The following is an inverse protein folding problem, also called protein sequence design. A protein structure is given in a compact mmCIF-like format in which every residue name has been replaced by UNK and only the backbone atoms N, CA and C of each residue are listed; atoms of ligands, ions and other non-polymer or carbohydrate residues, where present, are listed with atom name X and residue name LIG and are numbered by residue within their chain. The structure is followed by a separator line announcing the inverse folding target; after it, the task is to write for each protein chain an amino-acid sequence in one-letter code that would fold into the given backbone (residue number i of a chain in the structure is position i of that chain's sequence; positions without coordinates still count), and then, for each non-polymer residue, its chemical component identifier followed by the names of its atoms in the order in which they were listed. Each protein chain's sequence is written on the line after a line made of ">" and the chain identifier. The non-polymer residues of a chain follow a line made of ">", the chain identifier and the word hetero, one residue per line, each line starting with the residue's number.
data_IF_307741078780
#
_entry.id   IF_307741078780
#
_cell.length_a   1.000
_cell.length_b   1.000
_cell.length_c   1.000
_cell.angle_alpha   90.00
_cell.angle_beta   90.00
_cell.angle_gamma   90.00
#
_symmetry.space_group_name_H-M   'P 1'
#
loop_
_entity.id
_entity.type
_entity.pdbx_description
1 polymer ?
#
# COMPACT_ATOMS: atom_id res chain seq x y z
N UNK A 1 -30.34 16.70 -1.61
CA UNK A 1 -30.30 15.49 -2.83
C UNK A 1 -29.45 15.97 -3.77
N UNK A 2 -27.90 15.85 -4.18
CA UNK A 2 -26.73 16.13 -4.46
C UNK A 2 -27.60 15.87 -6.06
N UNK A 3 -26.95 16.69 -6.82
CA UNK A 3 -27.44 17.26 -8.36
C UNK A 3 -26.63 16.34 -9.54
N UNK A 4 -26.79 15.64 -10.59
CA UNK A 4 -25.64 15.30 -11.56
C UNK A 4 -24.98 16.72 -11.66
N UNK A 5 -25.32 17.66 -11.91
CA UNK A 5 -24.12 18.91 -11.83
C UNK A 5 -23.39 18.69 -11.09
N UNK A 6 -23.54 18.72 -9.75
CA UNK A 6 -22.60 18.55 -8.61
C UNK A 6 -21.60 17.81 -9.02
N UNK A 7 -22.09 16.78 -9.09
CA UNK A 7 -21.06 15.28 -9.37
C UNK A 7 -20.03 15.65 -10.71
N UNK A 8 -20.48 16.16 -11.87
CA UNK A 8 -19.46 16.36 -12.80
C UNK A 8 -18.77 17.76 -12.60
N UNK A 9 -19.12 18.59 -12.03
CA UNK A 9 -18.60 19.67 -11.01
C UNK A 9 -17.39 18.52 -9.91
N UNK A 10 -17.61 18.04 -9.64
CA UNK A 10 -16.46 17.28 -8.45
C UNK A 10 -15.99 16.27 -9.13
N UNK A 11 -16.09 15.55 -10.38
CA UNK A 11 -15.21 14.66 -11.27
C UNK A 11 -14.24 15.99 -12.09
N UNK A 12 -14.60 17.15 -12.59
CA UNK A 12 -13.58 17.94 -12.86
C UNK A 12 -12.96 18.82 -12.57
N UNK A 13 -12.81 18.84 -11.30
CA UNK A 13 -12.33 19.67 -10.12
C UNK A 13 -10.79 19.19 -9.23
N UNK A 14 -11.43 18.00 -9.37
CA UNK A 14 -10.69 16.46 -8.24
C UNK A 14 -9.90 15.47 -9.40
N UNK A 15 -10.39 15.36 -10.63
CA UNK A 15 -9.75 14.38 -11.66
C UNK A 15 -9.09 15.07 -12.53
N UNK A 16 -7.76 14.21 -13.07
CA UNK A 16 -7.10 15.11 -13.81
C UNK A 16 -7.50 14.80 -15.59
N UNK A 17 -7.22 15.17 -16.61
CA UNK A 17 -7.42 15.10 -18.03
C UNK A 17 -8.00 13.17 -18.00
N UNK A 18 -7.00 12.38 -17.96
CA UNK A 18 -6.58 11.18 -18.26
C UNK A 18 -7.61 10.30 -17.44
N UNK A 19 -8.14 10.47 -16.20
CA UNK A 19 -9.34 10.34 -15.42
C UNK A 19 -10.30 11.02 -15.82
N UNK A 20 -10.64 11.54 -16.00
CA UNK A 20 -11.92 12.34 -16.71
C UNK A 20 -12.05 11.93 -18.17
N UNK A 21 -11.63 11.94 -18.98
CA UNK A 21 -11.48 10.65 -20.16
C UNK A 21 -11.71 9.40 -20.02
N UNK A 22 -11.29 8.74 -19.12
CA UNK A 22 -11.51 7.42 -18.88
C UNK A 22 -12.86 7.14 -18.58
N UNK A 23 -13.34 7.80 -17.16
CA UNK A 23 -14.97 8.16 -16.42
C UNK A 23 -15.74 8.21 -17.96
N UNK A 24 -15.56 8.99 -18.93
CA UNK A 24 -16.30 9.50 -20.20
C UNK A 24 -16.13 8.06 -20.90
N UNK A 25 -15.27 7.24 -21.21
CA UNK A 25 -15.22 5.95 -22.17
C UNK A 25 -15.62 5.17 -21.60
N UNK A 26 -15.50 4.14 -20.46
CA UNK A 26 -15.83 3.20 -19.72
C UNK A 26 -16.95 3.41 -18.37
N UNK A 27 -17.49 5.04 -17.95
CA UNK A 27 -18.48 5.08 -17.41
C UNK A 27 -18.23 4.81 -15.73
N UNK A 28 -16.52 4.79 -15.26
CA UNK A 28 -16.37 3.91 -14.32
C UNK A 28 -15.31 4.41 -13.99
N UNK A 29 -14.39 5.04 -12.83
CA UNK A 29 -13.57 5.10 -12.25
C UNK A 29 -13.63 5.64 -10.58
N UNK A 30 -12.68 4.93 -10.26
CA UNK A 30 -11.93 5.10 -9.04
C UNK A 30 -11.06 6.00 -8.91
N UNK A 31 -11.12 6.66 -7.64
CA UNK A 31 -9.97 7.93 -7.73
C UNK A 31 -10.13 8.57 -6.40
N UNK A 32 -8.99 8.80 -5.83
CA UNK A 32 -9.05 10.21 -5.13
C UNK A 32 -9.43 11.56 -4.76
N UNK A 33 -10.48 11.92 -4.14
CA UNK A 33 -11.10 13.36 -4.16
C UNK A 33 -10.59 13.89 -2.95
N UNK A 34 -10.45 15.33 -3.01
CA UNK A 34 -10.33 16.00 -1.42
C UNK A 34 -11.60 17.22 -1.57
N UNK A 35 -12.05 17.26 -0.66
CA UNK A 35 -13.70 18.25 -0.29
C UNK A 35 -13.24 18.63 1.24
N UNK A 36 -13.60 19.82 0.90
CA UNK A 36 -13.60 20.78 2.56
C UNK A 36 -12.30 20.12 3.47
N UNK A 37 -11.23 19.97 2.92
CA UNK A 37 -9.98 19.74 3.64
C UNK A 37 -9.48 17.85 3.40
N UNK A 38 -10.86 17.37 3.59
CA UNK A 38 -11.06 15.94 4.38
C UNK A 38 -10.54 15.02 2.50
N UNK A 39 -10.39 13.99 2.55
CA UNK A 39 -9.63 13.60 1.67
C UNK A 39 -10.26 11.85 1.60
N UNK A 40 -11.03 11.68 0.53
CA UNK A 40 -12.04 10.19 0.44
C UNK A 40 -11.77 9.37 -0.91
N UNK A 41 -11.90 8.44 -0.96
CA UNK A 41 -11.86 7.58 -1.86
C UNK A 41 -12.98 7.68 -2.34
N UNK A 42 -13.06 7.35 -3.52
CA UNK A 42 -14.13 7.93 -4.76
C UNK A 42 -14.54 7.42 -5.73
N UNK A 43 -15.71 6.30 -5.64
CA UNK A 43 -15.99 5.94 -6.86
C UNK A 43 -16.98 5.92 -7.58
N UNK A 44 -16.81 6.93 -9.28
CA UNK A 44 -17.75 7.26 -9.72
C UNK A 44 -18.30 6.60 -10.56
N UNK A 45 -19.49 6.19 -10.78
CA UNK A 45 -20.03 5.50 -11.74
C UNK A 45 -21.33 6.36 -12.49
N UNK A 46 -22.02 5.64 -13.52
CA UNK A 46 -23.02 6.54 -14.54
C UNK A 46 -24.71 5.39 -14.17
N UNK A 47 -25.34 5.68 -14.09
CA UNK A 47 -26.65 4.88 -14.32
C UNK A 47 -27.98 5.52 -14.77
N UNK A 48 -28.87 4.85 -15.06
CA UNK A 48 -29.75 5.16 -16.13
C UNK A 48 -30.49 6.57 -15.72
N UNK A 49 -30.16 7.06 -14.31
CA UNK A 49 -30.43 8.60 -14.07
C UNK A 49 -29.40 9.41 -13.68
N UNK A 50 -28.49 9.08 -14.54
CA UNK A 50 -27.04 10.16 -14.59
C UNK A 50 -25.46 9.60 -13.87
N UNK A 51 -24.51 10.36 -13.42
CA UNK A 51 -23.51 9.76 -12.81
C UNK A 51 -24.11 10.00 -11.52
N UNK A 52 -23.53 8.96 -10.47
CA UNK A 52 -23.19 8.52 -9.39
C UNK A 52 -21.89 8.63 -8.68
N UNK A 53 -21.68 8.96 -7.74
CA UNK A 53 -20.60 8.54 -6.45
C UNK A 53 -20.66 7.80 -5.34
N UNK A 54 -20.26 6.93 -4.82
CA UNK A 54 -19.95 6.29 -3.47
C UNK A 54 -18.38 6.94 -3.15
N UNK A 55 -18.37 7.68 -1.99
CA UNK A 55 -17.46 8.44 -1.26
C UNK A 55 -16.76 7.42 0.65
N UNK A 56 -15.99 7.22 0.40
CA UNK A 56 -15.64 6.62 1.72
C UNK A 56 -14.37 7.69 2.25
N UNK A 57 -14.26 8.46 3.04
CA UNK A 57 -13.91 9.15 3.76
C UNK A 57 -12.17 7.97 4.30
N UNK A 58 -11.31 9.06 4.40
CA UNK A 58 -9.82 8.27 4.35
C UNK A 58 -9.39 9.18 5.46
N UNK A 59 -8.90 8.39 5.98
CA UNK A 59 -8.39 9.11 7.55
C UNK A 59 -7.08 9.98 7.27
N UNK A 60 -6.95 11.21 7.80
CA UNK A 60 -5.72 11.52 7.71
C UNK A 60 -4.62 11.73 8.93
N UNK A 61 -5.47 11.16 9.91
CA UNK A 61 -4.37 11.10 11.17
C UNK A 61 -3.49 9.36 10.81
N UNK A 62 -2.20 9.81 10.84
CA UNK A 62 -1.35 8.70 11.39
C UNK A 62 -1.39 8.07 12.64
N UNK A 63 -1.65 7.08 12.69
CA UNK A 63 -1.65 5.89 14.56
C UNK A 63 -0.27 5.99 14.77
N UNK A 64 -0.02 6.44 15.92
CA UNK A 64 1.21 6.07 16.62
C UNK A 64 1.67 4.58 17.14
N UNK A 65 2.54 3.92 16.83
CA UNK A 65 2.55 2.25 17.13
C UNK A 65 2.42 2.14 18.55
N UNK A 66 2.59 3.20 19.34
CA UNK A 66 2.45 2.78 20.81
C UNK A 66 0.96 2.98 20.98
N UNK A 67 -0.06 3.35 20.24
CA UNK A 67 -1.42 3.25 19.93
C UNK A 67 -1.92 1.59 20.18
N UNK A 68 -0.95 0.97 19.47
CA UNK A 68 -1.46 -0.85 19.03
C UNK A 68 -0.76 -1.25 20.06
N UNK A 69 -1.36 -2.44 20.87
CA UNK A 69 -0.65 -3.51 21.46
C UNK A 69 0.35 -4.25 20.76
N UNK A 70 0.95 -3.99 20.41
CA UNK A 70 2.09 -4.60 19.08
C UNK A 70 3.43 -5.47 19.18
N UNK A 71 3.47 -6.61 19.08
CA UNK A 71 4.29 -7.43 19.48
C UNK A 71 5.77 -6.76 19.80
N UNK A 72 6.89 -6.77 20.43
CA UNK A 72 7.88 -6.02 20.36
C UNK A 72 9.11 -5.93 19.19
N UNK A 73 8.96 -7.43 18.45
CA UNK A 73 9.33 -7.40 16.85
C UNK A 73 8.98 -6.64 15.89
N UNK A 74 7.98 -5.59 15.85
CA UNK A 74 7.25 -5.02 14.70
C UNK A 74 8.16 -3.97 15.10
N UNK A 75 8.73 -3.66 16.28
CA UNK A 75 9.52 -2.43 16.61
C UNK A 75 11.24 -2.84 16.00
N UNK A 76 11.13 -4.05 15.72
CA UNK A 76 12.71 -4.42 15.53
C UNK A 76 12.70 -3.72 14.21
N UNK A 77 11.42 -3.74 13.67
CA UNK A 77 11.52 -3.33 11.88
C UNK A 77 12.28 -2.16 11.84
N UNK A 78 11.91 -1.69 12.53
CA UNK A 78 11.88 0.79 12.59
C UNK A 78 13.77 0.48 11.87
N UNK A 79 14.81 -0.74 12.73
CA UNK A 79 15.96 -0.05 12.50
C UNK A 79 16.57 -1.08 11.50
N UNK A 80 15.89 -1.98 10.98
CA UNK A 80 16.28 -2.57 9.61
C UNK A 80 16.77 -1.94 8.64
N UNK A 81 17.75 -1.80 7.70
CA UNK A 81 18.11 -1.03 6.21
C UNK A 81 17.63 -1.99 5.29
N UNK A 82 17.23 -3.41 5.09
CA UNK A 82 16.80 -4.11 4.25
C UNK A 82 16.55 -5.28 4.57
N UNK A 83 15.93 -5.71 3.09
CA UNK A 83 14.82 -7.19 3.43
C UNK A 83 13.63 -6.84 3.50
N UNK A 84 12.39 -7.82 2.76
CA UNK A 84 11.08 -7.81 2.51
C UNK A 84 10.45 -7.96 3.76
N UNK A 85 9.35 -7.03 4.16
CA UNK A 85 8.51 -7.58 5.06
C UNK A 85 6.97 -7.24 4.77
N UNK A 86 6.09 -8.42 4.78
CA UNK A 86 4.96 -8.38 4.66
C UNK A 86 3.76 -8.36 5.67
N UNK A 87 2.77 -7.16 5.35
CA UNK A 87 1.67 -7.49 5.44
C UNK A 87 0.36 -7.82 4.98
N UNK A 88 -0.33 -9.22 5.26
CA UNK A 88 -0.94 -9.82 4.87
C UNK A 88 -2.03 -9.89 5.96
N UNK A 89 -3.13 -10.07 5.41
CA UNK A 89 -4.59 -10.27 5.52
C UNK A 89 -6.07 -9.78 4.42
N UNK A 90 -7.07 -10.41 4.84
CA UNK A 90 -8.31 -9.72 4.37
C UNK A 90 -8.25 -8.03 4.07
N UNK A 91 -9.15 -7.20 3.49
CA UNK A 91 -9.51 -6.31 3.20
C UNK A 91 -10.55 -5.93 4.89
N UNK A 92 -9.98 -4.55 4.94
CA UNK A 92 -10.45 -3.77 6.44
C UNK A 92 -9.53 -4.97 7.74
N UNK A 93 -8.17 -5.91 7.66
CA UNK A 93 -8.06 -6.12 8.51
C UNK A 93 -6.65 -5.30 9.33
N UNK A 94 -6.54 -3.54 8.77
CA UNK A 94 -5.69 -2.85 9.29
C UNK A 94 -4.11 -3.06 9.30
N UNK A 95 -4.28 -3.67 7.61
CA UNK A 95 -2.85 -3.32 6.98
C UNK A 95 -2.07 -2.11 6.62
N UNK A 96 -2.93 -1.25 6.29
CA UNK A 96 -2.42 0.12 5.61
C UNK A 96 -2.44 0.50 6.95
N UNK A 97 -3.12 0.48 7.56
CA UNK A 97 -2.99 1.08 9.27
C UNK A 97 -1.95 0.78 9.65
N UNK A 98 -0.88 0.18 10.07
CA UNK A 98 -0.26 -0.89 10.70
C UNK A 98 1.28 -0.41 10.09
N UNK A 99 0.96 -0.60 8.29
CA UNK A 99 2.26 -0.41 7.52
C UNK A 99 2.33 1.53 7.71
N UNK A 100 1.31 2.55 8.08
CA UNK A 100 1.30 4.03 8.12
C UNK A 100 1.86 4.52 9.41
N UNK A 101 1.70 3.44 10.42
CA UNK A 101 2.26 3.66 11.96
C UNK A 101 3.99 3.56 12.15
N UNK A 102 4.13 1.86 11.12
CA UNK A 102 6.05 1.69 11.12
C UNK A 102 6.68 2.77 9.88
N UNK A 103 6.05 3.26 9.00
CA UNK A 103 6.40 3.62 8.38
C UNK A 103 6.24 5.71 9.08
N UNK A 104 5.84 5.78 9.77
CA UNK A 104 5.59 7.18 10.48
C UNK A 104 6.65 6.76 11.53
N UNK A 105 7.14 5.81 12.28
CA UNK A 105 8.33 5.56 13.04
C UNK A 105 9.80 6.07 12.34
N UNK A 106 9.69 5.16 11.57
CA UNK A 106 10.85 5.62 10.49
C UNK A 106 11.27 6.78 10.11
N UNK A 107 10.41 7.46 9.93
CA UNK A 107 9.98 9.17 9.52
C UNK A 107 10.84 9.78 10.71
N UNK A 108 9.79 9.69 11.73
CA UNK A 108 10.77 10.00 13.09
C UNK A 108 11.61 9.98 13.64
N UNK A 109 12.14 8.91 13.16
CA UNK A 109 13.67 8.24 13.71
C UNK A 109 14.94 8.28 13.49
N UNK A 110 14.53 8.18 11.95
CA UNK A 110 16.12 8.05 10.37
C UNK A 110 15.24 8.94 9.70
N UNK A 111 16.85 9.43 9.10
CA UNK A 111 17.10 10.49 7.65
C UNK A 111 17.26 9.06 6.88
N UNK A 112 16.46 9.19 5.77
CA UNK A 112 16.30 7.81 5.67
C UNK A 112 15.52 8.52 3.99
N UNK A 113 15.42 8.16 2.72
CA UNK A 113 14.26 8.37 1.58
C UNK A 113 13.38 7.31 1.29
N UNK A 114 11.94 7.82 2.03
CA UNK A 114 11.18 6.54 1.70
C UNK A 114 10.41 7.42 0.68
N UNK A 115 9.87 5.80 -0.33
CA UNK A 115 8.91 5.99 -1.16
C UNK A 115 7.90 5.10 -1.25
N UNK A 116 6.45 5.75 -1.27
CA UNK A 116 5.11 5.06 -1.17
C UNK A 116 4.39 4.99 -2.78
N UNK A 117 4.36 3.44 -2.77
CA UNK A 117 3.63 3.20 -3.82
C UNK A 117 1.95 2.50 -3.82
N UNK A 118 1.42 3.22 -3.90
CA UNK A 118 -0.38 2.86 -3.39
C UNK A 118 -1.49 3.30 -4.50
N UNK A 119 -2.70 2.54 -3.87
CA UNK A 119 -3.64 2.41 -5.49
C UNK A 119 -5.22 2.71 -4.45
N UNK A 120 -5.70 3.83 -3.87
CA UNK A 120 -4.56 4.80 -4.01
C UNK A 120 -3.87 4.99 -2.43
N UNK A 121 -3.50 5.92 -2.36
CA UNK A 121 -2.43 6.29 -0.91
C UNK A 121 -3.46 6.72 0.02
N UNK A 122 -3.65 6.04 1.24
CA UNK A 122 -4.13 6.00 2.23
C UNK A 122 -3.86 6.97 3.12
N UNK A 123 -2.44 6.79 3.68
CA UNK A 123 -2.30 7.83 4.28
C UNK A 123 -0.91 9.13 3.78
N UNK A 124 -1.44 10.26 4.20
CA UNK A 124 0.19 11.38 3.60
C UNK A 124 1.08 11.57 4.94
N UNK A 125 2.20 10.78 4.66
CA UNK A 125 3.19 11.21 5.68
C UNK A 125 3.55 12.54 5.41
N UNK A 126 3.79 13.64 6.48
CA UNK A 126 4.69 14.54 5.89
C UNK A 126 6.76 14.55 6.26
N UNK A 127 6.99 15.09 5.99
CA UNK A 127 8.53 15.26 5.86
C UNK A 127 8.82 15.07 7.62
N UNK A 128 9.61 14.82 8.10
CA UNK A 128 10.05 14.32 9.38
C UNK A 128 11.47 14.43 9.67
N UNK A 129 12.39 13.26 9.99
CA UNK A 129 13.46 13.01 9.94
C UNK A 129 13.97 12.48 8.02
N UNK A 130 12.65 11.76 7.31
CA UNK A 130 12.81 11.21 6.48
C UNK A 130 12.15 12.18 5.50
N UNK A 131 12.37 11.79 3.99
CA UNK A 131 12.24 12.79 3.32
C UNK A 131 10.95 11.56 2.84
N UNK A 132 9.61 11.75 2.58
CA UNK A 132 8.80 10.90 1.78
C UNK A 132 7.84 10.91 0.71
N UNK A 133 8.27 10.54 -0.39
CA UNK A 133 7.93 10.64 -1.67
C UNK A 133 6.28 9.78 -1.83
N UNK A 134 5.35 10.16 -1.94
CA UNK A 134 3.80 9.19 -2.10
C UNK A 134 3.82 9.15 -3.49
N UNK A 135 3.74 7.91 -4.56
CA UNK A 135 3.11 8.19 -5.62
C UNK A 135 1.94 7.23 -6.11
N UNK A 136 0.85 7.69 -6.66
CA UNK A 136 -0.40 7.30 -6.49
C UNK A 136 -0.57 6.71 -7.92
N UNK A 137 -0.78 5.34 -7.88
CA UNK A 137 -1.45 4.69 -9.13
C UNK A 137 -2.44 4.88 -9.73
N UNK A 138 -2.44 6.03 -11.19
CA UNK A 138 -3.39 6.73 -12.29
C UNK A 138 -3.15 8.38 -11.66
N UNK A 139 -2.37 8.68 -11.05
CA UNK A 139 -2.05 9.99 -10.83
C UNK A 139 -0.79 10.16 -11.10
N UNK A 140 -0.11 9.85 -10.41
CA UNK A 140 1.56 9.93 -10.45
C UNK A 140 2.45 8.76 -11.08
N UNK A 141 2.14 7.76 -11.45
CA UNK A 141 2.39 6.39 -12.11
C UNK A 141 1.52 6.18 -12.75
N UNK A 142 1.96 5.19 -13.62
CA UNK A 142 1.12 4.74 -14.33
C UNK A 142 0.78 3.15 -13.88
N UNK A 143 1.44 2.22 -13.14
CA UNK A 143 1.35 1.20 -12.51
C UNK A 143 2.37 0.59 -11.16
N UNK A 144 2.49 -0.36 -10.73
CA UNK A 144 3.11 -0.18 -9.25
C UNK A 144 4.92 -0.76 -10.05
N UNK A 145 4.49 -1.52 -10.90
CA UNK A 145 6.28 -1.93 -11.52
C UNK A 145 6.63 -0.88 -12.06
N UNK A 146 5.85 -0.08 -12.99
CA UNK A 146 6.81 1.26 -13.19
C UNK A 146 6.79 2.18 -12.03
N UNK A 147 6.49 2.87 -11.30
CA UNK A 147 7.20 2.92 -10.14
C UNK A 147 8.13 2.38 -9.51
N UNK A 148 8.10 1.53 -9.15
CA UNK A 148 9.10 0.92 -8.00
C UNK A 148 10.23 0.45 -9.42
N UNK A 149 10.32 0.54 -10.95
CA UNK A 149 11.30 0.44 -11.65
C UNK A 149 12.16 1.98 -11.22
N UNK A 150 11.20 2.85 -11.17
CA UNK A 150 12.06 4.17 -11.41
C UNK A 150 12.74 4.62 -9.73
N UNK A 151 11.48 4.23 -8.76
CA UNK A 151 12.19 4.50 -7.59
C UNK A 151 13.89 3.71 -7.20
N UNK A 152 13.51 2.48 -8.07
CA UNK A 152 15.27 1.80 -7.86
C UNK A 152 16.68 2.92 -8.16
N UNK A 153 16.12 3.93 -8.75
CA UNK A 153 17.18 5.02 -9.86
C UNK A 153 16.94 6.41 -8.41
N UNK A 154 15.91 6.54 -7.64
CA UNK A 154 15.81 7.51 -6.86
C UNK A 154 16.53 7.59 -5.44
N UNK A 155 17.61 6.88 -5.45
CA UNK A 155 18.25 6.29 -4.27
C UNK A 155 17.25 6.42 -2.59
N UNK A 156 16.40 5.28 -2.99
CA UNK A 156 15.09 4.98 -1.55
C UNK A 156 16.11 4.07 -0.87
N UNK A 157 15.76 4.33 0.90
CA UNK A 157 15.94 3.37 1.89
C UNK A 157 14.83 2.47 1.96
N UNK A 158 13.98 3.42 2.14
CA UNK A 158 12.61 2.33 2.18
C UNK A 158 11.30 2.64 1.35
N UNK A 159 11.28 1.32 0.73
CA UNK A 159 10.26 1.55 -0.30
C UNK A 159 8.83 0.86 0.25
N UNK A 160 7.54 1.30 0.28
CA UNK A 160 6.61 0.76 0.40
C UNK A 160 5.86 0.81 -0.53
N UNK A 161 5.22 -1.00 -0.95
CA UNK A 161 4.19 -1.60 -1.95
C UNK A 161 3.31 -1.57 -1.47
N UNK A 162 1.82 -0.57 -1.97
CA UNK A 162 0.65 -0.81 -1.27
C UNK A 162 0.35 -2.27 -1.44
N UNK A 163 0.30 -3.18 -2.94
CA UNK A 163 0.07 -4.71 -3.18
C UNK A 163 0.88 -5.06 -4.03
N UNK A 164 0.92 -6.15 -3.75
CA UNK A 164 2.07 -7.24 -4.41
C UNK A 164 1.15 -8.32 -5.17
N UNK A 165 0.35 -7.91 -6.68
CA UNK A 165 -0.61 -8.49 -7.18
C UNK A 165 0.50 -9.26 -8.25
N UNK A 166 0.81 -8.98 -9.28
CA UNK A 166 1.24 -9.37 -10.09
C UNK A 166 3.52 -9.90 -10.14
N UNK A 167 3.62 -10.46 -11.15
CA UNK A 167 5.06 -11.02 -11.36
C UNK A 167 5.56 -10.04 -11.47
N UNK A 168 5.67 -9.07 -12.26
CA UNK A 168 6.41 -7.99 -12.33
C UNK A 168 7.04 -7.05 -11.08
N UNK A 169 5.64 -6.45 -10.29
CA UNK A 169 5.80 -5.56 -9.28
C UNK A 169 6.70 -6.86 -8.11
N UNK A 170 5.63 -8.21 -7.75
CA UNK A 170 6.32 -9.09 -6.78
C UNK A 170 8.40 -9.10 -7.35
N UNK A 171 8.68 -9.30 -8.64
CA UNK A 171 10.23 -9.55 -9.06
C UNK A 171 11.03 -8.42 -8.31
N UNK A 172 10.20 -7.27 -9.22
CA UNK A 172 10.98 -5.97 -8.75
C UNK A 172 11.16 -5.72 -7.05
N UNK A 173 9.87 -6.08 -6.26
CA UNK A 173 10.01 -5.85 -4.80
C UNK A 173 11.08 -6.94 -4.29
N UNK A 174 11.12 -8.16 -5.07
CA UNK A 174 12.18 -8.83 -4.44
C UNK A 174 13.54 -8.21 -4.49
N UNK A 175 13.48 -7.87 -6.14
CA UNK A 175 15.36 -6.96 -6.56
C UNK A 175 15.37 -6.17 -5.39
N UNK A 176 14.75 -5.43 -5.02
CA UNK A 176 14.71 -4.20 -4.47
C UNK A 176 15.36 -4.62 -2.98
N UNK A 177 14.85 -6.01 -2.51
CA UNK A 177 14.66 -6.30 -0.67
C UNK A 177 15.94 -6.84 -1.07
N UNK A 178 16.69 -7.21 -1.72
CA UNK A 178 18.19 -7.77 -2.10
C UNK A 178 19.25 -7.10 -2.36
N UNK A 179 19.48 -6.20 -2.79
CA UNK A 179 19.68 -4.51 -3.41
C UNK A 179 20.18 -3.74 -2.25
N UNK A 180 19.40 -3.89 -0.93
CA UNK A 180 19.94 -3.18 0.25
C UNK A 180 18.88 -2.26 0.24
N UNK A 181 17.88 -2.23 -0.11
CA UNK A 181 17.04 -1.16 0.38
C UNK A 181 15.78 -2.29 1.52
N UNK A 182 15.05 -1.67 2.26
CA UNK A 182 14.04 -1.90 3.00
C UNK A 182 12.63 -1.90 2.60
N UNK A 183 12.22 -2.97 2.04
CA UNK A 183 10.65 -3.08 1.58
C UNK A 183 9.52 -3.79 2.09
N UNK A 184 8.44 -3.05 2.03
CA UNK A 184 7.36 -3.11 2.59
C UNK A 184 6.30 -3.98 1.87
N UNK A 185 5.80 -4.75 1.83
CA UNK A 185 4.63 -5.41 0.40
C UNK A 185 3.42 -5.50 1.34
N UNK A 186 2.04 -5.19 0.38
CA UNK A 186 0.69 -6.26 1.48
C UNK A 186 0.40 -7.38 0.15
N UNK A 187 -0.14 -8.21 0.84
CA UNK A 187 -0.81 -9.18 -0.10
C UNK A 187 -2.48 -9.36 1.02
N UNK A 188 -3.11 -10.10 0.65
CA UNK A 188 -4.96 -10.41 0.35
C UNK A 188 -4.32 -11.94 1.18
N UNK A 189 -3.44 -12.28 1.45
CA UNK A 189 -3.35 -13.90 2.00
C UNK A 189 -3.71 -14.14 3.38
N UNK A 190 -3.86 -15.43 4.15
CA UNK A 190 -3.83 -15.61 5.53
C UNK A 190 -3.14 -16.81 5.73
N UNK A 191 -2.25 -16.34 6.82
CA UNK A 191 -1.32 -16.73 7.31
C UNK A 191 0.41 -16.90 6.40
N UNK A 192 1.38 -16.99 7.00
CA UNK A 192 2.73 -17.03 6.34
C UNK A 192 3.28 -17.84 5.21
N UNK A 193 2.63 -19.61 5.48
CA UNK A 193 3.32 -20.19 4.34
C UNK A 193 1.85 -19.98 3.13
N UNK A 194 1.05 -19.30 3.17
CA UNK A 194 0.38 -19.07 1.92
C UNK A 194 0.42 -18.24 1.64
N UNK A 195 1.22 -16.97 2.00
CA UNK A 195 1.60 -15.59 1.95
C UNK A 195 3.15 -16.13 0.94
N UNK A 196 3.90 -17.35 1.20
CA UNK A 196 5.12 -17.51 0.63
C UNK A 196 4.86 -18.44 -0.67
N UNK A 197 3.92 -19.35 -0.43
CA UNK A 197 3.02 -19.83 -2.03
C UNK A 197 2.69 -18.89 -2.94
N UNK A 198 1.99 -18.04 -2.16
CA UNK A 198 1.13 -16.80 -3.38
C UNK A 198 2.57 -16.17 -4.10
N UNK A 199 3.37 -15.88 -3.32
CA UNK A 199 4.99 -15.41 -3.87
C UNK A 199 5.48 -16.07 -5.06
N UNK A 200 5.73 -17.01 -4.33
CA UNK A 200 6.22 -18.49 -5.92
C UNK A 200 5.44 -18.19 -6.81
N UNK A 201 4.17 -18.72 -6.61
CA UNK A 201 2.92 -19.38 -7.68
C UNK A 201 3.11 -18.61 -9.16
N UNK A 202 3.21 -16.92 -8.21
CA UNK A 202 2.91 -15.67 -9.22
C UNK A 202 4.02 -16.43 -10.60
N UNK A 203 5.04 -16.93 -10.32
CA UNK A 203 5.84 -17.32 -11.38
C UNK A 203 6.10 -18.74 -12.12
N UNK A 204 6.59 -18.14 -13.28
CA UNK A 204 6.42 -19.87 -14.03
C UNK A 204 7.20 -20.65 -13.19
N UNK A 205 7.27 -22.42 -13.59
CA UNK A 205 7.77 -23.36 -12.60
C UNK A 205 8.78 -23.01 -12.84
N UNK A 206 9.87 -22.89 -13.62
CA UNK A 206 11.41 -23.12 -14.40
C UNK A 206 11.94 -21.71 -13.53
N UNK A 207 10.93 -20.41 -12.73
CA UNK A 207 11.70 -19.22 -11.96
C UNK A 207 11.25 -19.54 -10.92
N UNK A 208 10.55 -20.62 -10.37
CA UNK A 208 10.33 -20.71 -8.67
C UNK A 208 11.32 -21.46 -7.74
N UNK A 209 12.12 -22.15 -8.00
CA UNK A 209 13.59 -22.51 -7.77
C UNK A 209 14.23 -20.98 -7.33
N UNK A 210 14.68 -20.37 -8.31
CA UNK A 210 15.36 -19.20 -7.83
C UNK A 210 14.79 -17.95 -6.95
N UNK A 211 13.19 -18.01 -7.53
CA UNK A 211 12.59 -17.06 -6.18
C UNK A 211 12.57 -17.57 -4.75
N UNK A 212 12.62 -19.07 -4.95
CA UNK A 212 12.85 -19.53 -3.29
C UNK A 212 14.10 -19.00 -2.87
N UNK A 213 15.17 -19.01 -3.33
CA UNK A 213 16.50 -18.86 -2.98
C UNK A 213 16.20 -17.38 -2.59
N UNK A 214 15.58 -16.54 -3.35
CA UNK A 214 15.85 -15.04 -3.27
C UNK A 214 15.04 -14.70 -1.93
N UNK A 215 13.96 -15.51 -1.93
CA UNK A 215 12.72 -15.13 -0.69
C UNK A 215 13.68 -15.29 0.72
N UNK A 216 14.20 -16.96 0.78
CA UNK A 216 15.31 -17.08 1.73
C UNK A 216 16.07 -15.94 2.28
N UNK A 217 16.69 -15.30 1.19
CA UNK A 217 17.20 -14.02 2.12
C UNK A 217 17.34 -12.72 2.23
N UNK A 218 15.76 -12.76 1.86
CA UNK A 218 15.35 -11.36 1.50
C UNK A 218 14.30 -10.95 2.45
N UNK A 219 13.93 -12.12 2.81
CA UNK A 219 12.27 -12.57 3.39
C UNK A 219 12.63 -12.05 5.36
N UNK A 220 12.36 -10.88 5.61
CA UNK A 220 12.58 -10.91 7.57
C UNK A 220 11.55 -11.15 8.40
N UNK A 221 10.10 -10.56 7.56
CA UNK A 221 8.88 -11.21 8.14
C UNK A 221 8.06 -11.09 7.90
N UNK A 222 6.84 -12.15 8.34
CA UNK A 222 5.55 -11.77 7.56
C UNK A 222 4.75 -12.11 8.79
N UNK A 223 3.89 -10.06 8.50
CA UNK A 223 2.79 -9.69 9.46
C UNK A 223 1.64 -10.28 9.08
N UNK A 224 1.09 -11.49 9.52
CA UNK A 224 -0.48 -11.58 8.96
C UNK A 224 -2.18 -10.79 9.91
N UNK A 225 -2.59 -10.14 9.56
CA UNK A 225 -3.18 -9.29 10.78
C UNK A 225 -4.95 -10.12 10.42
N UNK A 226 -5.43 -10.50 11.34
CA UNK A 226 -6.80 -10.30 11.30
C UNK A 226 -7.96 -9.65 12.00
N UNK A 227 -8.97 -8.61 11.45
CA UNK A 227 -10.15 -8.07 12.64
C UNK A 227 -10.66 -9.05 13.19
N UNK A 228 -11.05 -8.82 14.69
CA UNK A 228 -12.26 -9.69 15.01
C UNK A 228 -12.95 -8.70 15.57
N UNK A 229 -14.59 -9.10 15.59
CA UNK A 229 -15.42 -7.92 16.20
C UNK A 229 -15.43 -8.41 17.76
N UNK A 230 -14.94 -7.24 18.39
CA UNK A 230 -14.84 -8.10 19.86
C UNK A 230 -16.12 -8.41 20.79
N UNK A 231 -16.07 -9.71 21.08
CA UNK A 231 -16.66 -10.17 21.99
C UNK A 231 -15.37 -10.77 22.96
N UNK A 232 -14.64 -11.28 22.51
CA UNK A 232 -13.05 -11.62 23.34
C UNK A 232 -11.90 -10.99 22.45
N UNK A 233 -10.58 -10.99 22.96
CA UNK A 233 -9.56 -10.26 22.01
C UNK A 233 -8.23 -11.65 21.88
N UNK A 234 -8.37 -11.69 20.91
CA UNK A 234 -6.69 -12.48 20.36
C UNK A 234 -6.15 -11.70 19.59
N UNK A 235 -4.87 -12.01 19.98
CA UNK A 235 -3.65 -11.48 19.67
C UNK A 235 -3.24 -11.72 17.97
N UNK A 236 -2.76 -11.06 17.50
CA UNK A 236 -2.56 -11.46 16.10
C UNK A 236 -1.09 -12.25 16.00
N UNK A 237 -1.18 -13.34 14.87
CA UNK A 237 -0.52 -14.14 14.49
C UNK A 237 0.45 -14.18 13.83
N UNK A 238 1.90 -13.28 14.84
CA UNK A 238 2.98 -13.03 14.02
C UNK A 238 4.53 -14.74 13.80
N UNK A 239 4.50 -14.99 12.37
CA UNK A 239 5.44 -15.68 12.24
C UNK A 239 6.82 -14.89 11.55
N UNK A 240 8.01 -14.91 12.83
CA UNK A 240 9.56 -14.51 12.28
C UNK A 240 9.85 -15.85 10.90
N UNK A 241 10.66 -15.54 10.19
CA UNK A 241 11.27 -16.42 9.20
C UNK A 241 12.64 -16.41 9.77
#
# INVERSE_FOLDING_TARGET
>A
MVKAQDLNDLISTNCNEVETKRFQETHELDSSVTLAGLRFRANFYKTIHGPAAVLRRVESVIPEMGQFDLPQVLYDIIDMHKGLVLVTGPTGSGKSTTLAAIVNEINKTRTANIITVEDPVEFIHKDLKSIVSHREVGKQTKSFASALKAALREDPDVILVGEMRDLETVGLALTAAETGHLVFGTLHTSGAPNTINRIIDVFPPEQQAQIRAQLSTSLKMVVTQRSVSYTHLTLPTILLV
#
